data_IF_780783218745
#
_entry.id   IF_780783218745
#
_cell.length_a   1.000
_cell.length_b   1.000
_cell.length_c   1.000
_cell.angle_alpha   90.00
_cell.angle_beta   90.00
_cell.angle_gamma   90.00
#
_symmetry.space_group_name_H-M   'P 1'
#
loop_
_entity.id
_entity.type
_entity.pdbx_description
1 polymer ?
#
# COMPACT_ATOMS: atom_id res chain seq x y z
N UNK A 1 -5.36 -0.94 -28.23
CA UNK A 1 -5.21 -1.12 -27.12
C UNK A 1 -5.92 -1.19 -25.39
N UNK A 2 -5.62 -1.73 -24.92
CA UNK A 2 -6.62 -2.26 -23.63
C UNK A 2 -6.36 -1.13 -22.81
N UNK A 3 -7.33 -0.22 -21.86
CA UNK A 3 -6.75 1.03 -21.05
C UNK A 3 -6.53 0.03 -19.76
N UNK A 4 -5.60 0.02 -19.36
CA UNK A 4 -5.56 -0.21 -17.27
C UNK A 4 -5.65 0.86 -16.72
N UNK A 5 -6.26 0.85 -15.29
CA UNK A 5 -6.03 1.52 -14.66
C UNK A 5 -5.68 1.17 -13.30
N UNK A 6 -4.45 1.86 -12.49
CA UNK A 6 -3.45 1.45 -11.55
C UNK A 6 -3.74 2.27 -10.90
N UNK A 7 -4.40 2.16 -9.46
CA UNK A 7 -4.22 2.73 -7.96
C UNK A 7 -3.30 2.35 -7.52
N UNK A 8 -2.44 3.37 -6.69
CA UNK A 8 -1.40 2.92 -5.65
C UNK A 8 -1.63 3.48 -4.22
N UNK A 9 -1.76 3.31 -3.23
CA UNK A 9 -1.85 3.15 -1.65
C UNK A 9 -0.44 3.06 -1.15
N UNK A 10 0.18 3.90 -0.39
CA UNK A 10 1.10 3.38 0.64
C UNK A 10 0.52 2.66 1.94
N UNK A 11 1.45 2.05 2.61
CA UNK A 11 1.54 1.15 4.00
C UNK A 11 1.12 2.49 5.27
N UNK A 12 -0.26 1.63 5.82
CA UNK A 12 -0.74 2.70 7.01
C UNK A 12 0.77 2.98 7.73
N UNK A 13 0.47 4.01 8.96
CA UNK A 13 1.46 4.05 9.92
C UNK A 13 2.13 3.09 10.59
N UNK A 14 3.13 3.38 11.04
CA UNK A 14 3.84 2.38 11.58
C UNK A 14 4.37 2.43 12.98
N UNK A 15 4.87 1.83 14.23
CA UNK A 15 6.26 2.58 14.84
C UNK A 15 6.94 2.84 14.55
N UNK A 16 7.40 2.37 13.78
CA UNK A 16 8.82 3.36 13.38
C UNK A 16 8.57 5.32 12.82
N UNK A 17 7.75 5.55 12.24
CA UNK A 17 6.68 7.01 12.04
C UNK A 17 6.54 7.38 13.37
N UNK A 18 6.13 6.41 14.29
CA UNK A 18 5.54 7.25 15.48
C UNK A 18 6.84 7.81 16.24
N UNK A 19 7.97 7.32 16.25
CA UNK A 19 9.24 7.40 16.55
C UNK A 19 10.46 8.32 16.55
N UNK A 20 9.55 8.56 14.92
CA UNK A 20 10.75 9.25 13.73
C UNK A 20 11.61 8.68 13.50
N UNK A 21 11.70 7.63 13.25
CA UNK A 21 12.93 6.75 12.76
C UNK A 21 12.83 5.96 11.11
N UNK A 22 14.11 6.50 10.63
CA UNK A 22 13.74 5.53 9.29
C UNK A 22 13.51 4.12 9.20
N UNK A 23 12.60 3.82 7.82
CA UNK A 23 11.87 2.36 8.58
C UNK A 23 12.88 1.84 7.67
N UNK A 24 13.33 2.29 6.26
CA UNK A 24 14.63 1.14 5.43
C UNK A 24 13.57 -0.23 4.87
N UNK A 25 14.37 -0.88 5.69
CA UNK A 25 14.24 -2.28 5.02
C UNK A 25 13.74 -3.39 6.59
N UNK A 26 13.23 -2.71 7.68
CA UNK A 26 12.45 -2.98 8.41
C UNK A 26 11.61 -2.87 8.83
N UNK A 27 10.76 -4.37 9.31
CA UNK A 27 9.55 -4.67 9.54
C UNK A 27 8.81 -4.48 10.37
N UNK A 28 8.82 -2.87 10.79
CA UNK A 28 7.90 -2.08 11.93
C UNK A 28 6.54 -2.31 11.88
N UNK A 29 5.70 -3.03 12.79
CA UNK A 29 4.12 -3.45 12.56
C UNK A 29 3.15 -1.85 12.66
N UNK A 30 2.40 -2.03 11.59
CA UNK A 30 1.44 -1.17 11.93
C UNK A 30 0.91 -0.83 13.20
N UNK A 31 0.70 0.81 13.72
CA UNK A 31 0.30 1.08 14.91
C UNK A 31 -1.95 1.53 14.69
N UNK A 32 -1.98 1.29 16.14
CA UNK A 32 -3.83 0.75 15.71
C UNK A 32 -4.50 2.55 14.92
N UNK A 33 -3.44 3.24 15.27
CA UNK A 33 -4.17 4.43 14.25
C UNK A 33 -3.77 4.73 12.96
N UNK A 34 -2.64 3.89 12.51
CA UNK A 34 -2.39 3.07 11.03
C UNK A 34 -3.18 2.19 10.15
N UNK A 35 -3.94 1.33 11.20
CA UNK A 35 -4.64 0.57 10.79
C UNK A 35 -5.85 1.28 10.66
N UNK A 36 -6.35 2.00 11.53
CA UNK A 36 -7.97 2.93 11.02
C UNK A 36 -7.79 3.06 9.95
N UNK A 37 -6.71 4.22 9.35
CA UNK A 37 -6.62 5.00 8.02
C UNK A 37 -6.43 3.92 7.00
N UNK A 38 -6.27 2.69 7.27
CA UNK A 38 -6.42 1.76 5.76
C UNK A 38 -7.63 1.22 6.01
N UNK A 39 -8.95 1.35 6.96
CA UNK A 39 -9.80 0.61 6.96
C UNK A 39 -10.50 2.06 6.44
N UNK A 40 -10.46 3.07 6.69
CA UNK A 40 -11.19 4.08 6.23
C UNK A 40 -11.30 4.08 5.17
N UNK A 41 -9.79 4.16 4.30
CA UNK A 41 -9.32 3.80 2.71
C UNK A 41 -10.11 2.70 2.38
N UNK A 42 -10.16 1.80 2.72
CA UNK A 42 -11.30 0.51 1.82
C UNK A 42 -12.48 0.78 1.94
N UNK A 43 -13.24 1.23 3.09
CA UNK A 43 -14.71 1.66 3.10
C UNK A 43 -14.98 2.94 1.81
N UNK A 44 -14.03 3.45 1.68
CA UNK A 44 -13.98 5.04 0.69
C UNK A 44 -13.54 4.47 -0.35
N UNK A 45 -12.94 3.17 -0.96
CA UNK A 45 -12.68 2.32 -2.24
C UNK A 45 -14.08 1.67 -3.00
N UNK A 46 -15.39 1.38 -1.70
CA UNK A 46 -16.26 0.47 -1.65
C UNK A 46 -17.12 1.24 -2.01
N UNK A 47 -17.56 2.19 -1.41
CA UNK A 47 -18.31 3.20 -1.34
C UNK A 47 -17.91 3.83 -2.93
N UNK A 48 -17.11 4.11 -3.60
CA UNK A 48 -16.41 4.81 -5.02
C UNK A 48 -17.05 3.59 -5.81
N UNK A 49 -17.02 2.29 -5.76
CA UNK A 49 -17.46 1.18 -6.54
C UNK A 49 -16.78 1.19 -7.21
N UNK A 50 -15.35 0.85 -7.33
CA UNK A 50 -14.10 0.67 -7.77
C UNK A 50 -13.41 -0.61 -8.35
N UNK A 51 -14.05 -1.09 -9.57
CA UNK A 51 -13.89 -2.65 -9.65
C UNK A 51 -12.09 -2.96 -9.73
N UNK A 52 -11.83 -3.70 -8.94
CA UNK A 52 -10.33 -4.08 -8.98
C UNK A 52 -10.25 -5.82 -9.36
N UNK A 53 -9.62 -6.15 -10.30
CA UNK A 53 -8.91 -7.34 -10.92
C UNK A 53 -7.89 -7.98 -10.17
N UNK A 54 -7.18 -7.19 -9.75
CA UNK A 54 -6.10 -7.44 -8.87
C UNK A 54 -5.27 -7.39 -7.82
N UNK A 55 -4.91 -7.87 -6.56
CA UNK A 55 -4.10 -6.59 -5.81
C UNK A 55 -2.58 -6.86 -6.04
N UNK A 56 -1.35 -6.47 -5.24
CA UNK A 56 -0.13 -6.36 -5.49
C UNK A 56 0.52 -5.41 -4.26
N UNK A 57 0.95 -6.00 -3.63
CA UNK A 57 1.83 -5.95 -2.53
C UNK A 57 2.99 -5.99 -2.41
N UNK A 58 4.28 -5.16 -1.86
CA UNK A 58 5.81 -5.66 -1.54
C UNK A 58 6.07 -7.01 -0.56
N UNK A 59 6.78 -7.76 -0.31
CA UNK A 59 7.18 -8.88 0.67
C UNK A 59 7.06 -8.23 1.91
N UNK A 60 7.15 -7.07 2.51
CA UNK A 60 7.40 -6.18 3.75
C UNK A 60 5.55 -6.39 4.17
N UNK A 61 5.59 -7.14 5.64
CA UNK A 61 4.53 -7.42 6.48
C UNK A 61 3.53 -6.17 6.60
N UNK A 62 4.41 -5.00 6.98
CA UNK A 62 3.22 -3.63 6.71
C UNK A 62 2.50 -3.38 5.41
N UNK A 63 3.19 -3.82 4.37
CA UNK A 63 2.72 -3.33 2.88
C UNK A 63 1.45 -4.32 2.72
N UNK A 64 1.47 -5.87 3.19
CA UNK A 64 1.17 -7.35 2.96
C UNK A 64 -0.35 -7.13 3.90
N UNK A 65 0.09 -6.42 5.26
CA UNK A 65 -1.17 -5.66 6.20
C UNK A 65 -1.61 -4.55 5.63
N UNK A 66 -1.82 -3.84 5.30
CA UNK A 66 -1.88 -3.24 4.41
C UNK A 66 -3.23 -3.64 3.35
N UNK A 67 -2.53 -4.29 2.55
CA UNK A 67 -3.22 -4.70 1.01
C UNK A 67 -4.45 -5.57 2.03
N UNK A 68 -4.20 -6.33 3.05
CA UNK A 68 -4.93 -7.34 3.30
C UNK A 68 -6.23 -6.59 4.17
N UNK A 69 -5.75 -5.36 4.98
CA UNK A 69 -7.37 -4.80 5.36
C UNK A 69 -7.74 -3.82 4.12
N UNK A 70 -7.55 -3.16 3.07
CA UNK A 70 -7.97 -2.72 2.49
C UNK A 70 -9.06 -3.81 1.16
N UNK A 71 -8.85 -5.53 1.52
CA UNK A 71 -9.26 -6.23 0.60
C UNK A 71 -10.31 -6.58 1.33
N UNK A 72 -10.56 -6.96 2.77
CA UNK A 72 -11.55 -6.71 3.50
C UNK A 72 -12.19 -5.82 3.63
N UNK A 73 -12.08 -4.70 3.78
CA UNK A 73 -12.77 -3.22 3.65
C UNK A 73 -13.60 -3.88 2.46
N UNK A 74 -13.26 -3.52 1.34
CA UNK A 74 -14.21 -3.66 0.00
C UNK A 74 -14.61 -5.15 -0.19
N UNK A 75 -14.68 -6.10 0.78
CA UNK A 75 -15.17 -7.32 0.19
C UNK A 75 -14.98 -8.03 -1.55
N UNK A 76 -13.17 -7.79 -1.59
CA UNK A 76 -12.40 -8.30 -2.63
C UNK A 76 -11.84 -9.36 -2.36
N UNK A 77 -11.43 -9.78 -0.70
CA UNK A 77 -10.72 -11.41 -0.32
C UNK A 77 -10.25 -12.58 -1.62
N UNK A 78 -11.06 -12.12 -2.43
CA UNK A 78 -11.26 -13.56 -3.47
C UNK A 78 -10.37 -13.14 -4.95
N UNK A 79 -10.27 -12.20 -5.24
CA UNK A 79 -9.68 -11.56 -6.14
C UNK A 79 -8.21 -12.06 -5.93
N UNK A 80 -7.25 -11.98 -7.54
CA UNK A 80 -5.70 -12.35 -7.30
C UNK A 80 -4.90 -11.56 -6.85
N UNK A 81 -4.19 -12.21 -5.71
CA UNK A 81 -3.51 -11.30 -4.87
C UNK A 81 -1.53 -11.78 -5.37
N UNK A 82 -1.06 -10.91 -5.33
CA UNK A 82 0.72 -11.16 -5.47
C UNK A 82 1.48 -10.62 -4.62
N UNK A 83 2.81 -10.95 -3.47
CA UNK A 83 3.45 -10.64 -3.28
C UNK A 83 4.38 -10.27 -4.09
N UNK A 84 5.12 -8.88 -4.13
CA UNK A 84 6.36 -8.30 -5.40
C UNK A 84 7.67 -8.58 -4.23
N UNK A 85 8.34 -9.61 -4.89
CA UNK A 85 9.49 -9.88 -4.08
C UNK A 85 10.46 -8.88 -3.97
N UNK A 86 11.21 -7.80 -3.38
CA UNK A 86 11.96 -6.24 -3.30
C UNK A 86 12.71 -6.51 -4.35
N UNK A 87 13.86 -7.28 -5.32
CA UNK A 87 14.17 -6.81 -6.64
C UNK A 87 13.41 -6.68 -7.51
N UNK A 88 11.49 -7.12 -7.65
CA UNK A 88 10.21 -6.85 -8.38
C UNK A 88 10.17 -4.83 -8.25
N UNK A 89 10.12 -5.08 -7.09
CA UNK A 89 9.81 -3.90 -6.50
C UNK A 89 11.04 -2.65 -6.88
N UNK A 90 11.93 -2.59 -7.21
CA UNK A 90 13.10 -1.88 -7.28
C UNK A 90 13.08 -1.13 -8.52
N UNK A 91 12.37 -2.05 -9.76
CA UNK A 91 11.79 -1.36 -10.80
C UNK A 91 10.31 -0.89 -10.71
N UNK A 92 9.95 -0.93 -9.71
CA UNK A 92 8.37 -0.30 -9.50
C UNK A 92 9.02 1.39 -8.56
N UNK A 93 9.90 1.18 -8.07
CA UNK A 93 10.84 1.92 -7.28
C UNK A 93 11.58 3.40 -8.46
N UNK A 94 11.97 2.29 -9.20
CA UNK A 94 12.49 3.40 -10.25
C UNK A 94 11.47 4.34 -10.99
N UNK A 95 10.53 3.40 -11.58
CA UNK A 95 9.15 3.70 -12.30
C UNK A 95 9.11 5.31 -11.33
N UNK A 96 8.44 5.05 -9.78
CA UNK A 96 7.95 5.92 -9.78
C UNK A 96 8.74 7.28 -9.20
N UNK A 97 10.18 6.83 -8.95
CA UNK A 97 11.12 8.10 -9.01
C UNK A 97 11.01 8.86 -10.46
N UNK A 98 10.83 8.09 -11.35
CA UNK A 98 10.97 9.14 -12.70
C UNK A 98 9.45 9.53 -13.20
N UNK A 99 8.64 9.61 -12.36
CA UNK A 99 7.15 10.06 -12.21
C UNK A 99 7.19 10.95 -11.36
N UNK A 100 8.49 11.45 -9.83
CA UNK A 100 7.52 12.29 -9.17
C UNK A 100 9.39 12.93 -8.68
N UNK A 101 9.30 14.20 -8.92
CA UNK A 101 10.78 14.84 -8.65
C UNK A 101 10.27 15.76 -7.31
N UNK A 102 9.42 15.80 -6.51
CA UNK A 102 8.64 16.53 -5.18
C UNK A 102 8.05 16.06 -4.05
N UNK A 103 8.47 14.70 -3.93
CA UNK A 103 7.80 14.08 -2.34
C UNK A 103 8.90 14.03 -1.63
N UNK A 104 9.10 15.53 -1.12
CA UNK A 104 9.61 15.87 0.09
C UNK A 104 9.37 15.53 1.42
N UNK A 105 7.22 15.92 1.15
CA UNK A 105 7.17 15.91 2.66
C UNK A 105 6.25 15.20 3.19
N UNK A 106 5.87 14.02 2.60
CA UNK A 106 4.65 12.80 2.81
C UNK A 106 5.55 11.73 3.70
N UNK A 107 6.40 12.02 4.19
CA UNK A 107 7.17 11.33 5.25
C UNK A 107 6.68 11.52 6.91
N UNK A 108 5.22 10.97 6.87
CA UNK A 108 5.11 10.27 8.18
C UNK A 108 5.80 9.18 8.48
#
# INVERSE_FOLDING_TARGET
MSKVKLYIARHGKTMFNTIGRVQGWSDSPLTPFGEEGIRELGVGLKAAGIPFKSAYSSDSGRTIQTMDIILRETGLETIPSSILHWTTVRLLSLLMKMVDSHWKHLAI
#
